data_IF_302572640240
#
_entry.id   IF_302572640240
#
_cell.length_a   1.000
_cell.length_b   1.000
_cell.length_c   1.000
_cell.angle_alpha   90.00
_cell.angle_beta   90.00
_cell.angle_gamma   90.00
#
_symmetry.space_group_name_H-M   'P 1'
#
loop_
_entity.id
_entity.type
_entity.pdbx_description
1 polymer ?
#
# COMPACT_ATOMS: atom_id res chain seq x y z
N UNK A 1 -1.26 -5.73 7.32
CA UNK A 1 -1.73 -4.90 8.73
C UNK A 1 -3.45 -4.89 8.69
N UNK A 2 -3.62 -4.18 8.19
CA UNK A 2 -5.23 -3.93 7.84
C UNK A 2 -5.99 -4.87 7.06
N UNK A 3 -7.00 -5.13 8.00
CA UNK A 3 -8.05 -6.38 7.24
C UNK A 3 -9.21 -5.04 6.42
N UNK A 4 -9.55 -3.93 6.44
CA UNK A 4 -10.37 -3.18 5.86
C UNK A 4 -9.33 -1.66 5.23
N UNK A 5 -8.50 -2.17 4.44
CA UNK A 5 -7.72 -1.07 3.57
C UNK A 5 -8.34 0.08 2.88
N UNK A 6 -9.41 0.05 2.85
CA UNK A 6 -9.96 0.98 1.89
C UNK A 6 -10.54 1.91 2.99
N UNK A 7 -11.19 1.74 4.24
CA UNK A 7 -11.84 2.64 5.18
C UNK A 7 -11.00 3.24 5.37
N UNK A 8 -9.44 2.90 6.17
CA UNK A 8 -8.34 3.56 5.80
C UNK A 8 -7.97 4.64 4.94
N UNK A 9 -8.16 4.29 3.68
CA UNK A 9 -7.99 5.26 2.58
C UNK A 9 -9.00 5.75 2.75
N UNK A 10 -10.21 5.89 2.91
CA UNK A 10 -10.97 7.22 2.93
C UNK A 10 -11.03 7.78 4.25
N UNK A 11 -10.60 7.49 5.07
CA UNK A 11 -10.19 8.52 6.02
C UNK A 11 -8.92 8.99 6.13
N UNK A 12 -8.23 8.86 5.43
CA UNK A 12 -6.77 9.29 4.67
C UNK A 12 -7.31 10.51 3.95
N UNK A 13 -7.95 9.92 2.97
CA UNK A 13 -8.36 10.88 2.13
C UNK A 13 -9.26 12.08 2.19
N UNK A 14 -9.77 11.64 3.70
CA UNK A 14 -10.73 12.83 3.94
C UNK A 14 -9.73 13.81 5.00
N UNK A 15 -8.89 13.22 5.65
CA UNK A 15 -8.01 14.44 6.21
C UNK A 15 -6.79 14.98 5.97
N UNK A 16 -6.31 14.37 4.68
CA UNK A 16 -5.06 14.71 3.80
C UNK A 16 -5.59 16.51 3.38
N UNK A 17 -4.89 17.64 3.39
CA UNK A 17 -4.77 18.62 2.29
C UNK A 17 -4.29 18.72 1.17
N UNK A 18 -2.85 17.62 1.06
CA UNK A 18 -2.19 18.10 -0.21
C UNK A 18 -1.25 16.91 -0.57
N UNK A 19 -1.11 15.99 0.24
CA UNK A 19 -0.50 14.72 -0.33
C UNK A 19 -0.79 13.67 1.00
N UNK A 20 -1.27 12.59 0.74
CA UNK A 20 -0.61 11.18 1.56
C UNK A 20 0.63 10.71 0.53
N UNK A 21 1.40 9.96 1.34
CA UNK A 21 2.54 8.91 1.21
C UNK A 21 2.34 7.64 1.98
N UNK A 22 2.68 6.50 0.65
CA UNK A 22 1.94 5.08 1.30
C UNK A 22 3.34 4.10 0.97
N UNK A 23 3.60 3.16 1.78
CA UNK A 23 4.56 2.52 1.45
C UNK A 23 4.07 1.05 1.50
N UNK A 24 3.83 -0.14 0.61
CA UNK A 24 3.66 -1.44 0.73
C UNK A 24 4.94 -2.21 0.43
N UNK A 25 5.29 -3.25 1.13
CA UNK A 25 5.73 -4.46 0.83
C UNK A 25 5.30 -4.59 -1.03
N UNK A 26 6.48 -4.70 -1.84
CA UNK A 26 6.31 -5.36 -3.12
C UNK A 26 6.32 -6.65 -3.23
N UNK A 27 5.55 -7.47 -3.37
CA UNK A 27 4.87 -9.01 -3.90
C UNK A 27 4.89 -9.06 -5.05
N UNK A 28 5.85 -10.30 -5.11
CA UNK A 28 6.09 -11.66 -4.17
C UNK A 28 7.65 -11.19 -3.86
N UNK A 29 8.54 -10.44 -4.27
CA UNK A 29 9.74 -10.44 -3.45
C UNK A 29 10.13 -10.22 -2.33
N UNK A 30 9.21 -9.40 -1.72
CA UNK A 30 9.18 -9.07 0.04
C UNK A 30 9.02 -10.74 0.42
N UNK A 31 8.16 -11.29 0.08
CA UNK A 31 8.03 -12.94 0.70
C UNK A 31 8.96 -14.00 0.58
N UNK A 32 9.76 -13.87 -0.75
CA UNK A 32 10.82 -14.32 -1.18
C UNK A 32 12.04 -13.53 -0.47
N UNK A 33 12.01 -12.71 -0.49
CA UNK A 33 13.61 -12.08 0.56
C UNK A 33 13.32 -12.54 2.10
N UNK A 34 12.31 -12.85 2.94
CA UNK A 34 12.05 -13.38 4.20
C UNK A 34 12.61 -14.77 4.04
N UNK A 35 12.24 -15.59 2.63
CA UNK A 35 12.37 -17.16 2.78
C UNK A 35 14.41 -17.25 2.52
N UNK A 36 14.39 -16.14 1.56
CA UNK A 36 15.99 -16.42 1.61
C UNK A 36 16.77 -15.67 2.96
N UNK A 37 16.21 -15.65 3.80
CA UNK A 37 16.79 -15.21 4.75
C UNK A 37 16.18 -16.13 6.49
N UNK A 38 15.35 -17.37 5.77
CA UNK A 38 15.23 -18.24 6.98
C UNK A 38 13.70 -18.12 7.38
N UNK A 39 13.01 -17.12 7.13
CA UNK A 39 11.70 -16.58 8.56
C UNK A 39 10.73 -17.04 7.27
N UNK A 40 9.76 -17.23 8.68
CA UNK A 40 8.12 -17.46 8.49
C UNK A 40 7.95 -18.21 7.54
N UNK A 41 9.15 -19.50 7.18
CA UNK A 41 8.51 -20.63 6.23
C UNK A 41 7.51 -21.48 6.15
N UNK A 42 7.17 -21.74 7.38
CA UNK A 42 5.84 -22.25 7.56
C UNK A 42 4.59 -21.76 6.74
N UNK A 43 5.24 -20.15 6.56
CA UNK A 43 3.64 -19.02 5.77
C UNK A 43 4.29 -19.00 4.81
N UNK A 44 5.53 -19.37 3.94
CA UNK A 44 6.17 -19.28 2.68
C UNK A 44 6.96 -17.56 2.71
N UNK A 45 7.47 -17.42 3.73
CA UNK A 45 8.07 -15.76 3.93
C UNK A 45 7.18 -15.02 4.18
N UNK A 46 5.60 -14.85 4.52
CA UNK A 46 4.68 -14.51 4.96
C UNK A 46 4.74 -14.05 6.24
N UNK A 47 4.31 -12.70 6.83
CA UNK A 47 4.44 -12.33 8.18
C UNK A 47 3.08 -12.36 8.39
N UNK A 48 3.01 -12.94 9.84
CA UNK A 48 1.02 -13.43 9.99
C UNK A 48 0.39 -11.95 10.08
N UNK A 49 1.70 -10.70 10.60
CA UNK A 49 0.28 -9.41 10.07
C UNK A 49 0.26 -8.76 8.62
N UNK A 50 1.26 -9.78 7.51
CA UNK A 50 0.45 -9.27 6.29
C UNK A 50 -0.71 -9.88 5.89
N UNK A 51 -1.22 -9.70 5.37
CA UNK A 51 -2.86 -9.94 5.67
C UNK A 51 -3.22 -9.30 4.15
N UNK A 52 -2.49 -8.57 3.37
CA UNK A 52 -2.59 -8.15 2.10
C UNK A 52 -1.25 -8.31 1.30
N UNK A 53 -1.41 -8.54 0.54
CA UNK A 53 -0.27 -8.64 -0.73
C UNK A 53 -0.59 -7.66 -1.91
N UNK A 54 0.82 -6.60 -2.15
CA UNK A 54 0.31 -5.85 -3.10
C UNK A 54 1.75 -5.89 -4.27
N UNK A 55 1.69 -5.45 -5.50
CA UNK A 55 1.96 -5.16 -6.43
C UNK A 55 1.68 -3.68 -6.96
N UNK A 56 2.62 -3.34 -8.23
CA UNK A 56 2.16 -1.99 -8.82
C UNK A 56 0.92 -1.81 -9.09
N UNK A 57 0.18 -2.75 -9.78
CA UNK A 57 -1.00 -2.52 -10.50
C UNK A 57 -2.28 -2.63 -9.25
N UNK A 58 -2.25 -3.50 -8.88
CA UNK A 58 -2.92 -3.78 -7.24
C UNK A 58 -3.39 -3.01 -6.49
N UNK A 59 -1.80 -2.00 -6.02
CA UNK A 59 -1.98 -0.85 -5.05
C UNK A 59 -2.40 0.24 -5.61
N UNK A 60 -2.60 0.73 -6.82
CA UNK A 60 -2.52 1.48 -7.97
C UNK A 60 -4.22 1.22 -8.41
N UNK A 61 -4.88 -0.02 -8.35
CA UNK A 61 -6.23 0.15 -8.52
C UNK A 61 -6.91 1.12 -6.77
N UNK A 62 -6.79 -0.26 -6.00
CA UNK A 62 -6.80 0.12 -4.61
C UNK A 62 -6.93 1.62 -4.50
N UNK A 63 -5.70 2.45 -4.24
CA UNK A 63 -5.71 3.77 -3.99
C UNK A 63 -6.38 4.86 -5.02
N UNK A 64 -6.81 4.32 -6.29
CA UNK A 64 -7.67 5.33 -7.64
C UNK A 64 -9.22 5.33 -6.74
N UNK A 65 -9.53 4.20 -6.16
CA UNK A 65 -11.13 4.61 -5.27
C UNK A 65 -11.32 5.82 -4.75
N UNK A 66 -9.73 6.19 -3.62
CA UNK A 66 -10.50 7.07 -2.47
C UNK A 66 -9.04 8.42 -3.88
N UNK A 67 -8.31 8.27 -4.27
CA UNK A 67 -7.75 9.17 -4.61
C UNK A 67 -7.36 9.94 -6.10
N UNK A 68 -7.36 11.24 -6.76
CA UNK A 68 -7.81 11.61 -7.81
C UNK A 68 -6.15 11.59 -8.70
N UNK A 69 -5.19 11.70 -7.99
CA UNK A 69 -3.42 11.76 -8.39
C UNK A 69 -3.22 10.11 -8.19
N UNK A 70 -2.44 9.14 -8.29
CA UNK A 70 -1.90 8.35 -7.75
C UNK A 70 -0.51 7.89 -8.60
N UNK A 71 0.69 8.43 -7.83
CA UNK A 71 1.76 8.04 -8.78
C UNK A 71 2.79 7.05 -7.77
N UNK A 72 3.43 6.32 -8.57
CA UNK A 72 4.07 5.31 -7.92
C UNK A 72 5.24 5.00 -7.79
N UNK A 73 6.26 4.98 -7.04
CA UNK A 73 7.81 4.94 -6.85
C UNK A 73 8.52 3.76 -6.76
N UNK A 74 8.75 2.86 -7.37
CA UNK A 74 9.38 1.47 -6.97
C UNK A 74 10.78 1.23 -5.95
N UNK A 75 10.47 1.20 -5.29
CA UNK A 75 11.80 1.33 -4.40
C UNK A 75 12.00 -0.09 -3.59
N UNK A 76 12.66 -0.55 -4.31
CA UNK A 76 12.99 -2.39 -4.02
C UNK A 76 13.43 -2.13 -2.60
N UNK A 77 12.85 -3.13 -1.67
CA UNK A 77 11.55 -4.42 -2.26
C UNK A 77 10.39 -3.50 -1.70
N UNK A 78 10.02 -2.36 -1.44
CA UNK A 78 9.00 -1.72 -1.26
C UNK A 78 8.24 -0.96 -2.96
N UNK A 79 7.03 -0.45 -2.62
CA UNK A 79 6.92 0.32 -3.63
C UNK A 79 6.24 1.17 -2.83
N UNK A 80 6.01 2.53 -3.05
CA UNK A 80 5.90 3.96 -2.88
C UNK A 80 4.83 4.44 -3.58
N UNK A 81 3.56 4.94 -3.36
CA UNK A 81 3.19 5.73 -3.53
C UNK A 81 2.61 7.15 -3.04
N UNK A 82 2.61 8.32 -3.93
CA UNK A 82 2.41 9.70 -3.90
C UNK A 82 0.99 9.59 -4.19
N UNK A 83 -0.55 10.17 -3.19
CA UNK A 83 -1.58 10.50 -3.73
C UNK A 83 -1.67 11.96 -3.25
N UNK A 84 -2.59 12.27 -4.28
CA UNK A 84 -3.09 13.55 -3.68
C UNK A 84 -5.14 13.31 -3.58
N UNK A 85 -5.26 13.91 -2.46
CA UNK A 85 -6.92 13.55 -2.18
C UNK A 85 -7.70 14.39 -3.02
N UNK A 86 -8.91 14.13 -3.18
CA UNK A 86 -9.81 14.61 -4.25
C UNK A 86 -10.23 16.39 -3.73
N UNK A 87 -10.45 16.99 -4.38
CA UNK A 87 -11.00 18.43 -3.78
C UNK A 87 -12.05 18.49 -2.84
N UNK A 88 -11.98 18.66 -2.10
CA UNK A 88 -13.15 18.36 -1.15
C UNK A 88 -13.60 20.50 -1.17
N UNK A 89 -15.34 20.51 -1.43
CA UNK A 89 -15.31 21.72 -1.23
C UNK A 89 -15.23 22.13 -0.29
N UNK A 90 -14.81 23.56 -0.22
CA UNK A 90 -14.36 24.98 0.72
C UNK A 90 -16.30 24.62 1.20
N UNK A 91 -16.31 24.72 2.24
CA UNK A 91 -17.80 25.08 2.88
C UNK A 91 -17.51 27.16 3.52
#
# INVERSE_FOLDING_TARGET
HLDQPAKALAELARVARRAVILSVPHEPWFRLGNLARGKYLDHWGNHPEHVQHWNPGTMSALLREEFDTVELFPAFPWIIARCRPKAQPRI
#
